data_IF_397030949244
#
_entry.id   IF_397030949244
#
_cell.length_a   1.000
_cell.length_b   1.000
_cell.length_c   1.000
_cell.angle_alpha   90.00
_cell.angle_beta   90.00
_cell.angle_gamma   90.00
#
_symmetry.space_group_name_H-M   'P 1'
#
loop_
_entity.id
_entity.type
_entity.pdbx_description
1 polymer ?
#
# COMPACT_ATOMS: atom_id res chain seq x y z
N UNK A 1 -25.56 -14.38 48.16
CA UNK A 1 -25.58 -13.56 47.79
C UNK A 1 -25.29 -13.42 46.06
N UNK A 2 -25.70 -12.71 45.63
CA UNK A 2 -26.13 -12.54 44.00
C UNK A 2 -24.91 -11.60 43.37
N UNK A 3 -24.06 -12.54 42.54
CA UNK A 3 -23.56 -11.70 42.13
C UNK A 3 -24.11 -10.88 41.05
N UNK A 4 -24.07 -9.48 41.30
CA UNK A 4 -24.45 -8.61 40.25
C UNK A 4 -23.48 -8.97 39.18
N UNK A 5 -24.16 -9.27 37.71
CA UNK A 5 -23.50 -9.03 36.29
C UNK A 5 -22.51 -7.83 36.09
N UNK A 6 -21.64 -7.30 35.79
CA UNK A 6 -21.59 -6.02 35.83
C UNK A 6 -22.56 -5.23 34.45
N UNK A 7 -23.15 -4.18 34.52
CA UNK A 7 -23.93 -3.48 33.71
C UNK A 7 -23.12 -3.56 32.12
N UNK A 8 -23.53 -4.24 31.33
CA UNK A 8 -22.86 -4.24 29.77
C UNK A 8 -22.64 -2.57 29.41
N UNK A 9 -21.36 -2.14 29.38
CA UNK A 9 -21.08 -1.17 28.47
C UNK A 9 -22.14 -0.86 26.76
N UNK A 10 -22.71 -0.19 26.80
CA UNK A 10 -23.54 0.24 25.85
C UNK A 10 -22.93 1.31 24.70
N UNK A 11 -22.01 0.41 24.17
CA UNK A 11 -21.35 1.55 23.11
C UNK A 11 -22.35 1.85 22.09
N UNK A 12 -21.90 3.59 22.25
CA UNK A 12 -22.75 4.44 20.95
C UNK A 12 -22.37 3.87 19.60
N UNK A 13 -21.50 3.31 19.16
CA UNK A 13 -20.68 2.64 17.71
C UNK A 13 -20.29 1.63 18.20
N UNK A 14 -19.70 0.91 17.03
CA UNK A 14 -19.75 -0.57 17.12
C UNK A 14 -18.18 -0.78 17.01
N UNK A 15 -17.44 0.67 16.43
CA UNK A 15 -16.06 0.02 15.59
C UNK A 15 -16.17 2.05 15.67
N UNK A 16 -14.53 2.12 15.55
CA UNK A 16 -13.75 3.47 15.89
C UNK A 16 -12.63 3.28 14.96
N UNK A 17 -12.51 3.80 13.97
CA UNK A 17 -11.04 3.96 12.65
C UNK A 17 -10.31 5.05 13.11
N UNK A 18 -9.38 4.56 13.66
CA UNK A 18 -8.21 5.78 13.93
C UNK A 18 -7.20 5.71 12.84
N UNK A 19 -7.03 7.18 12.06
CA UNK A 19 -6.24 7.74 10.55
C UNK A 19 -7.33 6.73 9.67
N UNK A 20 -9.10 6.95 10.23
CA UNK A 20 -10.22 6.64 9.20
C UNK A 20 -10.51 7.10 7.83
N UNK A 21 -9.45 8.67 7.28
CA UNK A 21 -10.23 8.82 6.59
C UNK A 21 -8.74 9.13 5.20
N UNK A 22 -7.45 7.81 5.34
CA UNK A 22 -6.78 7.47 4.57
C UNK A 22 -6.96 6.07 3.77
N UNK A 23 -6.23 6.28 3.12
CA UNK A 23 -6.28 4.86 1.57
C UNK A 23 -6.45 3.48 2.51
N UNK A 24 -6.11 3.15 3.70
CA UNK A 24 -6.57 1.51 4.24
C UNK A 24 -7.74 2.30 5.32
N UNK A 25 -7.94 3.39 5.71
CA UNK A 25 -8.64 3.13 7.11
C UNK A 25 -9.90 3.58 6.47
N UNK A 26 -10.45 4.20 5.46
CA UNK A 26 -11.62 4.42 5.01
C UNK A 26 -12.24 3.33 4.34
N UNK A 27 -11.43 2.46 3.48
CA UNK A 27 -12.34 2.14 2.82
C UNK A 27 -12.59 0.55 3.85
N UNK A 28 -11.76 0.27 5.15
CA UNK A 28 -12.43 -0.45 6.04
C UNK A 28 -13.33 -0.57 6.35
N UNK A 29 -13.39 1.03 7.06
CA UNK A 29 -14.28 2.00 7.38
C UNK A 29 -16.03 1.68 6.57
N UNK A 30 -16.03 1.88 5.19
CA UNK A 30 -16.57 2.20 4.55
C UNK A 30 -17.12 0.34 4.62
N UNK A 31 -16.39 -0.79 4.18
CA UNK A 31 -16.86 -2.17 4.78
C UNK A 31 -17.82 -2.26 5.55
N UNK A 32 -16.98 -1.71 7.40
CA UNK A 32 -17.56 -2.15 8.07
C UNK A 32 -19.26 -1.63 8.37
N UNK A 33 -19.40 -0.24 7.71
CA UNK A 33 -20.52 0.38 8.00
C UNK A 33 -21.45 -0.29 6.62
N UNK A 34 -21.34 -0.78 5.58
CA UNK A 34 -22.04 -1.70 4.86
C UNK A 34 -22.14 -2.88 5.19
N UNK A 35 -21.90 -3.74 6.11
CA UNK A 35 -21.85 -4.97 6.47
C UNK A 35 -22.70 -4.58 7.98
N UNK A 36 -23.39 -3.26 8.15
CA UNK A 36 -24.31 -3.17 9.23
C UNK A 36 -23.57 -2.83 10.50
N UNK A 37 -22.53 -1.74 10.99
CA UNK A 37 -22.00 -1.57 11.77
C UNK A 37 -22.21 -0.55 11.70
N UNK A 38 -22.05 -0.10 13.17
CA UNK A 38 -22.18 1.76 13.36
C UNK A 38 -20.65 1.87 14.00
N UNK A 39 -20.00 2.70 12.49
CA UNK A 39 -18.69 3.47 12.30
C UNK A 39 -18.33 4.62 12.46
N UNK A 40 -17.46 4.73 13.20
CA UNK A 40 -16.65 6.25 13.32
C UNK A 40 -15.61 5.77 12.63
N UNK A 41 -14.76 7.22 11.75
CA UNK A 41 -13.65 7.67 11.03
C UNK A 41 -13.34 8.14 11.98
N UNK A 42 -12.07 8.17 12.97
CA UNK A 42 -11.13 9.73 13.42
C UNK A 42 -9.92 9.62 12.80
N UNK A 43 -9.64 10.99 12.20
CA UNK A 43 -8.75 11.52 11.40
C UNK A 43 -8.19 13.02 12.53
N UNK A 44 -7.21 13.41 12.17
CA UNK A 44 -6.76 14.36 12.59
C UNK A 44 -6.38 15.48 11.22
N UNK A 45 -6.36 14.97 9.96
CA UNK A 45 -7.01 15.70 9.11
C UNK A 45 -7.98 16.25 8.77
N UNK A 46 -8.57 17.36 9.28
CA UNK A 46 -10.01 18.03 8.92
C UNK A 46 -9.82 17.84 7.92
N UNK A 47 -9.06 18.39 6.29
CA UNK A 47 -9.58 18.91 5.30
C UNK A 47 -10.05 16.95 4.39
N UNK A 48 -9.21 16.03 5.06
CA UNK A 48 -9.31 15.01 4.68
C UNK A 48 -10.77 14.13 5.30
N UNK A 49 -11.41 14.58 6.33
CA UNK A 49 -12.73 14.32 7.35
C UNK A 49 -13.74 15.48 6.75
N UNK A 50 -13.96 16.30 6.21
CA UNK A 50 -14.74 17.45 5.46
C UNK A 50 -14.97 17.18 4.17
N UNK A 51 -13.70 16.54 3.65
CA UNK A 51 -14.09 15.56 2.05
C UNK A 51 -14.72 14.58 2.22
N UNK A 52 -14.79 13.46 3.47
CA UNK A 52 -15.60 12.29 3.56
C UNK A 52 -16.78 12.97 4.24
N UNK A 53 -16.96 13.86 4.74
CA UNK A 53 -18.19 14.28 4.91
C UNK A 53 -18.96 14.73 4.05
N UNK A 54 -18.09 15.34 3.36
CA UNK A 54 -19.25 16.09 1.79
C UNK A 54 -19.55 14.67 1.02
N UNK A 55 -19.35 13.71 1.38
CA UNK A 55 -19.74 12.60 0.32
C UNK A 55 -18.72 12.24 -0.70
N UNK A 56 -17.71 12.73 -0.86
CA UNK A 56 -16.24 12.36 -1.51
C UNK A 56 -15.11 12.00 -1.27
N UNK A 57 -14.66 10.76 -2.12
CA UNK A 57 -13.46 10.08 -1.53
C UNK A 57 -12.16 11.04 -1.53
N UNK A 58 -11.19 10.64 -0.87
CA UNK A 58 -9.97 11.94 -0.54
C UNK A 58 -8.50 11.60 -1.84
N UNK A 59 -9.08 9.74 -2.68
CA UNK A 59 -8.12 9.39 -3.36
C UNK A 59 -8.94 8.47 -4.25
N UNK A 60 -8.45 7.97 -4.92
CA UNK A 60 -9.04 6.98 -5.92
C UNK A 60 -9.79 5.31 -5.24
N UNK A 61 -10.65 4.83 -5.42
CA UNK A 61 -10.69 3.84 -4.70
C UNK A 61 -12.34 3.33 -5.56
N UNK A 62 -11.81 1.99 -6.27
CA UNK A 62 -13.14 1.90 -7.55
C UNK A 62 -14.33 1.47 -6.47
N UNK A 63 -15.64 1.81 -6.40
CA UNK A 63 -16.90 1.26 -5.86
C UNK A 63 -16.94 2.01 -4.64
N UNK A 64 -16.16 2.49 -3.94
CA UNK A 64 -15.88 3.44 -2.61
C UNK A 64 -17.08 4.49 -2.72
N UNK A 65 -17.31 5.76 -3.82
CA UNK A 65 -18.03 6.59 -3.63
C UNK A 65 -19.42 6.00 -3.68
N UNK A 66 -19.68 5.30 -3.99
CA UNK A 66 -21.37 4.85 -3.31
C UNK A 66 -21.57 4.30 -2.43
N UNK A 67 -20.94 3.39 -2.05
CA UNK A 67 -20.64 3.32 -0.39
C UNK A 67 -20.58 4.20 0.29
N UNK A 68 -19.62 5.11 0.20
CA UNK A 68 -19.27 5.84 1.38
C UNK A 68 -20.55 6.85 0.98
N UNK A 69 -21.48 8.03 -0.20
CA UNK A 69 -22.53 8.31 0.18
C UNK A 69 -23.98 7.70 0.78
N UNK A 70 -24.16 6.28 0.86
CA UNK A 70 -25.15 5.26 1.35
C UNK A 70 -25.06 5.67 3.24
N UNK A 71 -23.49 5.13 3.21
CA UNK A 71 -23.43 4.93 4.82
C UNK A 71 -23.20 5.78 5.32
N UNK A 72 -23.00 7.38 4.23
CA UNK A 72 -23.26 8.74 5.05
C UNK A 72 -24.78 8.93 5.50
N UNK A 73 -25.42 8.70 4.39
CA UNK A 73 -27.05 8.79 3.93
C UNK A 73 -28.35 7.93 5.39
N UNK A 74 -27.48 6.82 5.49
CA UNK A 74 -28.00 5.93 6.57
C UNK A 74 -27.44 6.41 7.95
N UNK A 75 -26.69 6.81 8.49
CA UNK A 75 -25.82 7.74 9.30
C UNK A 75 -25.00 6.19 10.05
N UNK A 76 -24.74 5.49 9.38
CA UNK A 76 -23.92 4.19 9.57
C UNK A 76 -22.43 4.59 9.99
N UNK A 77 -21.85 5.35 8.83
CA UNK A 77 -20.83 6.35 9.00
C UNK A 77 -20.70 7.41 9.69
N UNK A 78 -19.90 7.68 10.34
CA UNK A 78 -19.63 9.08 10.68
C UNK A 78 -18.25 9.35 10.45
N UNK A 79 -17.36 10.69 10.32
CA UNK A 79 -16.16 10.74 10.36
C UNK A 79 -16.16 12.53 11.38
N UNK A 80 -15.04 12.05 12.20
CA UNK A 80 -14.71 12.92 13.37
C UNK A 80 -13.13 13.44 13.43
N UNK A 81 -12.79 15.10 13.66
CA UNK A 81 -11.43 15.20 14.11
C UNK A 81 -11.47 15.18 15.87
N UNK A 82 -12.44 14.81 16.40
CA UNK A 82 -12.99 15.05 17.76
C UNK A 82 -12.49 13.55 18.51
N UNK A 83 -11.68 13.62 19.41
CA UNK A 83 -10.95 12.14 20.13
C UNK A 83 -11.95 11.08 21.10
N UNK A 84 -12.82 12.84 21.24
CA UNK A 84 -12.99 11.76 22.13
C UNK A 84 -14.32 10.67 21.59
N UNK A 85 -14.65 10.92 20.71
CA UNK A 85 -15.43 9.65 19.60
C UNK A 85 -14.47 8.39 20.03
N UNK A 86 -13.66 8.19 20.03
CA UNK A 86 -12.53 7.20 20.66
C UNK A 86 -13.51 6.20 21.61
N UNK A 87 -14.12 7.07 22.81
CA UNK A 87 -14.37 6.29 23.78
C UNK A 87 -15.90 5.88 23.25
N UNK A 88 -16.42 5.93 22.55
CA UNK A 88 -17.67 5.89 22.24
C UNK A 88 -18.13 4.53 21.53
N UNK A 89 -16.78 3.73 21.23
CA UNK A 89 -16.83 2.17 20.39
C UNK A 89 -15.76 1.50 21.45
N UNK A 90 -16.45 0.24 20.92
CA UNK A 90 -16.26 -1.31 21.51
C UNK A 90 -14.50 -1.60 20.93
N UNK A 91 -14.71 -1.43 19.52
CA UNK A 91 -13.27 -1.73 19.02
C UNK A 91 -12.85 -0.28 18.25
N UNK A 92 -11.45 -0.17 18.86
CA UNK A 92 -10.85 0.54 18.21
C UNK A 92 -9.65 0.18 17.24
N UNK A 93 -9.72 0.52 15.80
CA UNK A 93 -8.86 -0.04 14.75
C UNK A 93 -8.08 0.87 14.47
N UNK A 94 -6.43 0.27 14.73
CA UNK A 94 -5.28 1.70 14.38
C UNK A 94 -4.51 1.43 13.17
N UNK A 95 -4.93 2.34 11.96
CA UNK A 95 -5.07 2.70 10.88
C UNK A 95 -3.59 3.55 10.71
N UNK A 96 -2.79 3.90 10.93
CA UNK A 96 -2.06 5.17 10.99
C UNK A 96 -0.55 4.46 9.60
N UNK A 97 0.11 5.63 9.49
CA UNK A 97 0.92 5.36 8.82
C UNK A 97 2.40 4.88 9.75
N UNK A 98 3.43 3.83 9.38
CA UNK A 98 4.31 3.60 10.07
C UNK A 98 5.19 4.22 9.24
N UNK A 99 5.86 5.30 9.47
CA UNK A 99 7.01 5.93 8.58
C UNK A 99 8.58 5.49 8.66
N UNK A 100 9.21 5.02 8.25
CA UNK A 100 10.72 4.56 8.32
C UNK A 100 11.43 5.68 7.91
N UNK A 101 13.05 6.29 8.37
CA UNK A 101 13.64 7.59 8.52
C UNK A 101 14.36 7.34 7.08
N UNK A 102 15.34 7.83 6.54
CA UNK A 102 15.90 7.78 5.22
C UNK A 102 17.17 6.94 5.45
N UNK A 103 16.96 6.11 5.99
CA UNK A 103 17.92 4.86 6.55
C UNK A 103 16.97 3.92 6.11
N UNK A 104 15.62 3.74 5.96
CA UNK A 104 14.56 2.71 5.61
C UNK A 104 14.45 2.20 7.11
N UNK A 105 15.09 2.78 8.15
CA UNK A 105 14.82 1.98 9.75
C UNK A 105 13.37 2.29 10.05
N UNK A 106 12.50 1.31 10.86
CA UNK A 106 11.35 1.65 11.11
C UNK A 106 11.51 2.77 12.16
N UNK A 107 10.64 3.44 12.36
CA UNK A 107 10.27 4.19 13.50
C UNK A 107 9.29 3.21 14.72
N UNK A 108 9.47 2.14 15.95
CA UNK A 108 8.26 1.14 16.26
C UNK A 108 7.64 2.07 17.21
N UNK A 109 7.69 3.32 17.58
CA UNK A 109 7.39 4.30 18.47
C UNK A 109 6.18 4.66 18.16
N UNK A 110 6.25 4.93 16.77
CA UNK A 110 4.94 6.22 15.83
C UNK A 110 3.77 4.99 16.50
N UNK A 111 3.25 4.27 16.80
CA UNK A 111 1.82 3.36 17.15
C UNK A 111 1.88 3.87 18.66
N UNK A 112 2.94 3.18 19.40
CA UNK A 112 2.46 3.96 20.77
C UNK A 112 2.39 5.47 20.94
N UNK A 113 3.33 6.00 20.52
CA UNK A 113 2.83 7.50 20.20
C UNK A 113 1.66 7.93 20.02
N UNK A 114 1.01 7.18 18.95
CA UNK A 114 -0.22 7.68 18.59
C UNK A 114 -1.57 7.35 19.28
N UNK A 115 -1.13 6.15 20.04
CA UNK A 115 -1.81 6.03 21.18
C UNK A 115 -1.90 6.82 22.56
N UNK A 116 -0.82 6.71 22.98
CA UNK A 116 -0.13 7.81 23.91
C UNK A 116 -1.01 8.71 23.97
N UNK A 117 -0.74 9.64 22.61
CA UNK A 117 -2.15 10.88 22.34
C UNK A 117 -3.33 10.93 22.52
N UNK A 118 -3.77 9.92 22.16
CA UNK A 118 -5.35 9.54 22.71
C UNK A 118 -5.61 8.85 24.03
N UNK A 119 -4.65 8.19 24.78
CA UNK A 119 -4.86 7.77 26.06
C UNK A 119 -5.90 7.95 27.12
N UNK A 120 -6.35 9.20 26.87
CA UNK A 120 -7.34 9.46 27.71
C UNK A 120 -8.43 9.08 27.23
N UNK A 121 -8.95 9.02 26.41
CA UNK A 121 -10.07 8.83 25.55
C UNK A 121 -10.15 7.05 25.95
N UNK A 122 -9.22 6.40 25.98
CA UNK A 122 -9.60 5.11 25.60
C UNK A 122 -10.16 4.01 27.19
N UNK A 123 -10.77 3.53 26.94
CA UNK A 123 -11.91 3.16 27.92
C UNK A 123 -11.51 1.45 28.39
N UNK A 124 -12.08 1.24 29.16
CA UNK A 124 -12.00 0.31 30.15
C UNK A 124 -13.12 -0.72 29.76
N UNK A 125 -12.98 -2.12 29.14
CA UNK A 125 -13.51 -2.65 28.05
C UNK A 125 -13.67 -3.04 26.31
N UNK A 126 -12.68 -1.89 26.18
CA UNK A 126 -12.49 -1.89 24.53
C UNK A 126 -12.07 -2.72 24.38
N UNK A 127 -11.61 -3.49 22.85
CA UNK A 127 -10.56 -4.18 22.01
C UNK A 127 -9.99 -2.91 21.51
N UNK A 128 -8.74 -2.68 21.46
CA UNK A 128 -7.74 -2.28 20.54
C UNK A 128 -6.87 -3.07 19.53
N UNK A 129 -7.07 -2.95 17.87
CA UNK A 129 -6.93 -3.53 17.09
C UNK A 129 -5.91 -2.61 16.12
N UNK A 130 -4.47 -3.43 16.11
CA UNK A 130 -3.84 -2.76 15.22
C UNK A 130 -3.97 -3.98 13.70
N UNK A 131 -4.34 -2.53 12.97
CA UNK A 131 -3.70 -3.15 11.29
C UNK A 131 -3.05 -2.09 10.61
N UNK A 132 -1.65 -0.75 10.89
CA UNK A 132 -1.40 -1.14 10.33
C UNK A 132 0.14 -1.65 10.08
N UNK A 133 0.83 -1.94 9.15
CA UNK A 133 1.79 -2.44 9.58
C UNK A 133 3.20 -2.13 10.52
N UNK A 134 3.57 -2.88 11.57
CA UNK A 134 4.38 -2.68 12.17
C UNK A 134 5.45 -3.42 12.01
N UNK A 135 6.39 -2.92 13.21
CA UNK A 135 7.92 -3.67 12.96
C UNK A 135 7.34 -5.04 14.03
N UNK A 136 8.01 -5.64 14.21
CA UNK A 136 8.16 -7.19 14.85
C UNK A 136 8.55 -6.79 16.33
N UNK A 137 7.45 -7.03 17.45
CA UNK A 137 7.32 -6.63 18.59
C UNK A 137 6.83 -5.73 19.25
N UNK A 138 5.88 -4.85 18.25
CA UNK A 138 5.17 -3.51 18.20
C UNK A 138 4.03 -3.57 18.97
N UNK A 139 3.28 -4.92 18.49
CA UNK A 139 1.97 -5.59 19.37
C UNK A 139 2.50 -5.42 20.83
N UNK A 140 3.72 -6.36 20.83
CA UNK A 140 3.72 -6.19 22.17
C UNK A 140 4.30 -4.67 23.34
N UNK A 141 4.94 -3.64 22.28
CA UNK A 141 4.90 -2.36 23.35
C UNK A 141 3.56 -1.86 23.50
N UNK A 142 2.58 -2.04 22.46
CA UNK A 142 1.15 -1.59 22.39
C UNK A 142 0.50 -2.19 23.90
N UNK A 143 0.59 -3.68 23.91
CA UNK A 143 0.16 -4.62 25.13
C UNK A 143 0.61 -4.04 26.64
N UNK A 144 2.38 -3.58 26.40
CA UNK A 144 2.85 -2.48 27.71
C UNK A 144 2.19 -1.44 27.88
N UNK A 145 1.97 -0.64 26.98
CA UNK A 145 1.05 0.72 27.19
C UNK A 145 -0.34 0.55 27.64
N UNK A 146 -0.89 -0.31 27.33
CA UNK A 146 -2.21 -0.78 27.97
C UNK A 146 -1.79 -1.01 29.72
N UNK A 147 -0.81 -2.10 29.92
CA UNK A 147 -0.85 -2.09 31.09
C UNK A 147 -0.44 -1.27 31.50
N UNK A 148 0.30 0.05 31.65
CA UNK A 148 1.12 0.82 32.17
C UNK A 148 -0.14 2.52 32.54
N UNK A 149 -0.88 2.17 31.78
CA UNK A 149 -2.48 3.31 31.76
C UNK A 149 -3.28 2.62 32.68
N UNK A 150 -2.98 1.22 33.25
CA UNK A 150 -3.59 0.79 33.85
C UNK A 150 -5.31 0.53 33.40
N UNK A 151 -5.58 -0.03 31.97
CA UNK A 151 -6.82 -0.10 31.07
C UNK A 151 -6.94 -1.61 31.11
N UNK A 152 -8.10 -1.89 31.06
CA UNK A 152 -8.58 -3.38 31.31
C UNK A 152 -9.14 -2.88 29.24
N UNK A 153 -7.95 -3.45 28.46
CA UNK A 153 -8.41 -3.13 26.97
C UNK A 153 -7.66 -4.60 26.34
N UNK A 154 -8.29 -5.57 25.94
CA UNK A 154 -8.24 -6.39 24.77
C UNK A 154 -6.73 -6.01 23.79
N UNK A 155 -5.86 -6.62 23.25
CA UNK A 155 -5.53 -6.23 22.27
C UNK A 155 -5.15 -7.52 20.76
N UNK A 156 -5.21 -7.27 19.87
CA UNK A 156 -5.37 -8.11 18.57
C UNK A 156 -4.46 -7.33 17.40
N UNK A 157 -3.64 -7.88 17.13
CA UNK A 157 -3.30 -7.09 15.58
C UNK A 157 -3.72 -8.02 14.45
N UNK A 158 -4.22 -7.72 13.35
CA UNK A 158 -5.10 -8.22 12.05
C UNK A 158 -4.31 -7.20 11.30
N UNK A 159 -3.49 -7.79 10.28
CA UNK A 159 -2.57 -6.84 9.58
C UNK A 159 -3.55 -6.83 8.03
N UNK A 160 -3.64 -5.55 7.73
CA UNK A 160 -3.93 -5.60 5.93
C UNK A 160 -3.28 -6.07 5.38
N UNK A 161 -3.98 -6.83 4.13
CA UNK A 161 -3.89 -7.17 3.40
C UNK A 161 -4.09 -7.01 1.47
N UNK A 162 -5.03 -6.26 1.47
CA UNK A 162 -5.42 -5.65 0.20
C UNK A 162 -4.64 -4.90 -0.79
N UNK A 163 -4.90 -5.04 -1.61
CA UNK A 163 -4.02 -3.91 -2.93
C UNK A 163 -5.13 -2.74 -3.32
N UNK A 164 -4.39 -1.44 -3.24
CA UNK A 164 -4.73 -0.48 -3.45
C UNK A 164 -5.46 -0.41 -4.83
N UNK A 165 -6.80 0.02 -4.81
CA UNK A 165 -7.96 -0.16 -6.33
C UNK A 165 -8.95 -1.23 -5.95
N UNK A 166 -8.43 -2.16 -5.05
CA UNK A 166 -8.98 -3.75 -4.71
C UNK A 166 -9.90 -3.64 -3.24
N UNK A 167 -9.96 -2.70 -2.08
CA UNK A 167 -10.40 -2.45 -1.08
C UNK A 167 -11.83 -2.91 -0.68
N UNK A 168 -12.31 -2.42 -1.86
CA UNK A 168 -13.91 -3.38 -2.14
C UNK A 168 -14.61 -4.75 -2.14
N UNK A 169 -13.69 -5.01 -2.76
CA UNK A 169 -13.76 -6.66 -3.47
C UNK A 169 -12.67 -7.65 -2.10
N UNK A 170 -11.46 -7.17 -1.61
CA UNK A 170 -10.66 -7.86 -1.58
C UNK A 170 -10.65 -7.97 0.47
N UNK A 171 -11.51 -7.29 0.94
CA UNK A 171 -11.82 -7.08 2.21
C UNK A 171 -12.77 -7.94 2.46
N UNK A 172 -13.68 -8.74 1.24
CA UNK A 172 -14.64 -9.60 1.62
C UNK A 172 -13.96 -11.17 1.14
N UNK A 173 -13.55 -11.15 -0.10
CA UNK A 173 -12.65 -12.04 -0.24
C UNK A 173 -11.33 -12.76 0.04
N UNK A 174 -10.68 -11.69 0.52
CA UNK A 174 -9.20 -12.71 1.18
C UNK A 174 -9.78 -13.10 3.07
N UNK A 175 -9.04 -14.18 3.27
CA UNK A 175 -9.03 -14.29 4.74
C UNK A 175 -8.08 -13.34 5.70
N UNK A 176 -8.55 -13.26 6.48
CA UNK A 176 -8.38 -12.24 7.48
C UNK A 176 -7.62 -12.74 8.37
N UNK A 177 -6.22 -12.37 8.71
CA UNK A 177 -5.07 -12.93 9.79
C UNK A 177 -5.66 -12.51 11.39
N UNK A 178 -6.08 -13.06 12.10
CA UNK A 178 -6.29 -12.42 13.30
C UNK A 178 -5.36 -13.39 14.87
N UNK A 179 -4.83 -12.07 15.28
CA UNK A 179 -3.35 -12.50 16.22
C UNK A 179 -3.55 -11.66 17.60
N UNK A 180 -4.00 -12.20 18.66
CA UNK A 180 -4.03 -12.27 19.91
C UNK A 180 -3.49 -13.18 21.16
N UNK A 181 -3.39 -12.93 21.91
CA UNK A 181 -2.55 -13.89 22.66
C UNK A 181 -3.54 -14.47 23.64
N UNK A 182 -4.86 -13.94 24.19
CA UNK A 182 -6.19 -14.85 24.65
C UNK A 182 -7.34 -14.74 23.30
N UNK A 183 -7.52 -16.05 24.53
CA UNK A 183 -8.95 -16.44 23.36
C UNK A 183 -10.08 -15.26 23.56
N UNK A 184 -10.32 -14.55 24.67
CA UNK A 184 -10.89 -13.56 24.57
C UNK A 184 -10.61 -12.31 23.65
N UNK A 185 -9.56 -12.34 23.68
CA UNK A 185 -9.41 -11.02 22.58
C UNK A 185 -9.39 -11.79 20.77
N UNK A 186 -8.62 -12.86 20.68
CA UNK A 186 -8.98 -13.69 19.26
C UNK A 186 -10.39 -13.45 18.91
N UNK A 187 -11.68 -14.02 19.88
CA UNK A 187 -13.28 -14.01 20.05
C UNK A 187 -13.78 -13.07 19.20
N UNK A 188 -13.32 -11.94 20.09
CA UNK A 188 -13.92 -10.13 20.08
C UNK A 188 -13.03 -9.94 18.24
N UNK A 189 -12.22 -9.69 18.13
CA UNK A 189 -11.55 -9.30 16.71
C UNK A 189 -11.66 -10.38 15.62
N UNK A 190 -12.11 -11.85 15.93
CA UNK A 190 -12.58 -12.23 14.51
C UNK A 190 -14.44 -12.14 14.38
N UNK A 191 -15.15 -12.26 15.55
CA UNK A 191 -15.95 -11.53 15.44
C UNK A 191 -16.28 -10.55 14.77
N UNK A 192 -15.56 -9.45 14.87
CA UNK A 192 -15.65 -7.79 14.21
C UNK A 192 -15.31 -8.10 12.59
N UNK A 193 -14.20 -8.82 12.28
CA UNK A 193 -13.82 -9.52 11.26
C UNK A 193 -14.51 -10.53 10.17
N UNK A 194 -15.09 -11.18 11.06
CA UNK A 194 -16.08 -12.39 10.48
C UNK A 194 -17.35 -11.70 9.57
N UNK A 195 -17.70 -10.43 10.00
CA UNK A 195 -18.97 -9.55 8.98
C UNK A 195 -18.34 -9.30 7.71
N UNK A 196 -17.02 -9.21 7.83
CA UNK A 196 -16.18 -8.97 5.91
C UNK A 196 -16.28 -10.05 5.50
N UNK A 197 -15.50 -10.90 6.01
CA UNK A 197 -14.73 -12.04 5.37
C UNK A 197 -15.12 -13.83 6.42
N UNK A 198 -15.58 -14.50 5.83
CA UNK A 198 -15.50 -16.12 6.25
C UNK A 198 -14.77 -17.06 7.37
N UNK A 199 -13.24 -16.47 6.59
CA UNK A 199 -11.85 -17.46 6.61
C UNK A 199 -11.39 -16.61 7.63
N UNK A 200 -10.74 -16.71 8.82
CA UNK A 200 -10.38 -16.20 9.77
C UNK A 200 -9.01 -17.46 10.25
N UNK A 201 -7.66 -16.96 10.01
CA UNK A 201 -6.28 -17.41 10.25
C UNK A 201 -5.62 -16.78 11.03
N UNK A 202 -5.97 -17.79 12.30
CA UNK A 202 -5.63 -17.46 13.90
C UNK A 202 -3.88 -17.81 14.03
N UNK A 203 -3.14 -16.75 14.50
CA UNK A 203 -1.54 -17.15 14.58
C UNK A 203 -1.54 -16.42 15.92
N UNK A 204 0.13 -16.52 16.40
CA UNK A 204 0.30 -15.03 17.73
C UNK A 204 1.10 -13.69 17.03
N UNK A 205 0.50 -12.76 17.67
CA UNK A 205 0.58 -11.56 17.34
C UNK A 205 2.41 -10.86 16.63
N UNK A 206 3.25 -11.51 16.87
CA UNK A 206 4.26 -11.97 16.42
C UNK A 206 4.80 -12.42 15.20
N UNK A 207 4.05 -14.01 14.98
CA UNK A 207 3.73 -14.51 13.76
C UNK A 207 3.01 -13.60 12.45
N UNK A 208 1.84 -12.91 13.02
CA UNK A 208 1.23 -11.92 12.15
C UNK A 208 2.07 -11.13 11.74
N UNK A 209 2.29 -10.40 12.36
CA UNK A 209 3.86 -9.09 12.44
C UNK A 209 5.00 -9.70 11.28
N UNK A 210 5.77 -10.96 11.08
CA UNK A 210 6.46 -11.14 10.78
C UNK A 210 5.41 -11.90 9.39
N UNK A 211 4.60 -12.77 9.16
CA UNK A 211 3.69 -12.82 7.92
C UNK A 211 3.22 -11.33 7.11
N UNK A 212 2.80 -10.58 7.92
CA UNK A 212 3.00 -9.65 6.71
C UNK A 212 3.84 -8.53 6.12
N UNK A 213 5.28 -8.41 6.64
CA UNK A 213 6.55 -8.05 5.81
C UNK A 213 6.93 -9.45 5.16
N UNK A 214 7.00 -10.04 5.64
CA UNK A 214 7.33 -11.30 4.42
C UNK A 214 5.90 -11.48 3.13
N UNK A 215 4.56 -11.59 3.53
CA UNK A 215 3.83 -11.38 2.10
C UNK A 215 4.98 -9.93 1.15
N UNK A 216 4.49 -9.08 1.87
CA UNK A 216 5.11 -7.52 0.96
C UNK A 216 6.81 -8.15 0.44
N UNK A 217 7.56 -8.62 1.10
CA UNK A 217 9.04 -8.89 0.75
C UNK A 217 8.99 -9.68 -0.35
N UNK A 218 7.73 -11.29 -0.19
CA UNK A 218 7.90 -11.97 -0.95
C UNK A 218 7.63 -11.86 -2.64
N UNK A 219 6.60 -10.61 -2.51
CA UNK A 219 6.30 -10.52 -3.35
C UNK A 219 7.24 -9.20 -4.73
N UNK A 220 8.05 -8.65 -3.52
CA UNK A 220 9.03 -7.65 -4.10
C UNK A 220 10.15 -8.57 -4.48
N UNK A 221 10.52 -10.01 -4.15
CA UNK A 221 11.48 -10.77 -4.67
C UNK A 221 11.42 -11.28 -5.77
N UNK A 222 9.60 -11.58 -5.77
CA UNK A 222 9.24 -12.27 -7.41
C UNK A 222 9.36 -11.25 -8.50
N UNK A 223 9.07 -9.37 -8.12
CA UNK A 223 9.50 -8.77 -8.79
C UNK A 223 11.09 -8.48 -9.11
N UNK A 224 11.61 -8.85 -8.40
CA UNK A 224 12.89 -8.77 -8.65
C UNK A 224 13.60 -9.60 -9.08
N UNK A 225 13.25 -11.11 -9.25
CA UNK A 225 13.42 -12.52 -10.48
C UNK A 225 13.33 -11.97 -11.42
N UNK A 226 11.82 -11.63 -12.09
CA UNK A 226 11.31 -10.95 -13.03
C UNK A 226 12.47 -9.99 -13.72
N UNK A 227 12.32 -8.87 -13.21
CA UNK A 227 13.65 -7.85 -13.29
C UNK A 227 14.89 -8.52 -13.96
N UNK A 228 15.59 -9.41 -13.43
CA UNK A 228 16.49 -9.81 -12.78
C UNK A 228 17.22 -10.42 -14.55
N UNK A 229 16.25 -11.29 -14.52
CA UNK A 229 15.64 -12.33 -15.91
C UNK A 229 15.70 -11.29 -17.02
N UNK A 230 14.69 -10.02 -17.00
CA UNK A 230 15.05 -9.18 -18.02
C UNK A 230 15.92 -8.29 -18.38
N UNK A 231 16.70 -8.12 -17.19
CA UNK A 231 18.18 -7.43 -18.08
C UNK A 231 19.06 -8.30 -18.33
N UNK A 232 18.84 -10.20 -17.80
CA UNK A 232 19.78 -10.53 -18.30
C UNK A 232 19.21 -11.21 -19.82
N UNK A 233 18.43 -11.00 -20.42
CA UNK A 233 17.66 -11.34 -21.58
C UNK A 233 17.79 -10.53 -22.74
N UNK A 234 17.67 -8.97 -21.92
CA UNK A 234 18.58 -7.62 -22.98
C UNK A 234 19.70 -8.01 -22.84
N UNK A 235 20.59 -8.07 -22.16
CA UNK A 235 21.94 -8.13 -22.66
C UNK A 235 22.14 -9.07 -23.37
N UNK A 236 21.81 -10.37 -23.89
CA UNK A 236 22.12 -11.31 -24.45
C UNK A 236 21.21 -10.97 -25.98
N UNK A 237 20.29 -9.73 -26.41
CA UNK A 237 19.42 -9.53 -27.01
C UNK A 237 17.97 -10.37 -27.42
N UNK A 238 17.89 -10.55 -26.47
CA UNK A 238 16.85 -11.86 -26.40
C UNK A 238 15.25 -11.11 -25.82
N UNK A 239 14.18 -11.82 -26.41
CA UNK A 239 12.77 -10.83 -25.98
C UNK A 239 11.95 -11.52 -24.45
N UNK A 240 12.30 -10.89 -23.47
CA UNK A 240 12.44 -11.39 -22.05
C UNK A 240 10.26 -11.59 -22.60
N UNK A 241 10.15 -11.48 -22.86
CA UNK A 241 8.22 -11.53 -23.02
C UNK A 241 8.09 -12.75 -23.89
N UNK A 242 8.82 -13.36 -25.02
CA UNK A 242 8.95 -14.57 -25.34
C UNK A 242 9.52 -15.59 -24.16
N UNK A 243 10.80 -15.45 -24.06
CA UNK A 243 10.87 -16.34 -22.68
C UNK A 243 10.17 -16.45 -21.76
N UNK A 244 9.56 -15.49 -21.30
CA UNK A 244 8.37 -15.52 -20.01
C UNK A 244 7.58 -16.36 -20.59
N UNK A 245 6.74 -16.40 -21.77
CA UNK A 245 5.70 -17.12 -22.56
C UNK A 245 5.78 -18.41 -22.00
N UNK A 246 7.38 -18.66 -22.68
CA UNK A 246 7.82 -20.44 -22.67
C UNK A 246 7.92 -20.58 -21.03
N UNK A 247 7.97 -20.52 -20.26
CA UNK A 247 8.27 -20.53 -19.06
C UNK A 247 7.08 -20.72 -18.36
N UNK A 248 5.85 -20.14 -18.89
CA UNK A 248 4.43 -20.19 -17.51
C UNK A 248 3.77 -20.85 -18.52
N UNK A 249 3.93 -20.76 -19.86
CA UNK A 249 2.88 -21.53 -20.66
C UNK A 249 2.57 -23.72 -20.04
N UNK A 250 1.56 -23.45 -19.58
CA UNK A 250 1.04 -24.34 -18.93
C UNK A 250 1.37 -25.15 -17.89
N UNK A 251 2.59 -24.71 -17.14
CA UNK A 251 3.66 -24.76 -15.70
C UNK A 251 3.06 -24.42 -14.76
N UNK A 252 2.43 -25.13 -13.63
CA UNK A 252 1.64 -24.12 -12.63
C UNK A 252 2.53 -23.99 -11.90
N UNK A 253 4.09 -24.20 -11.61
CA UNK A 253 5.19 -23.74 -10.87
C UNK A 253 5.40 -22.36 -10.77
N UNK A 254 5.74 -22.25 -12.26
CA UNK A 254 5.93 -21.00 -12.62
C UNK A 254 4.72 -19.97 -12.82
N UNK A 255 3.45 -20.23 -13.15
CA UNK A 255 2.57 -19.43 -13.84
C UNK A 255 2.20 -18.17 -12.91
N UNK A 256 2.96 -17.82 -12.11
CA UNK A 256 2.49 -16.58 -11.57
C UNK A 256 3.83 -15.74 -11.14
N UNK A 257 4.99 -16.03 -12.39
CA UNK A 257 5.96 -15.15 -12.77
C UNK A 257 5.56 -13.89 -13.21
N UNK A 258 5.62 -12.67 -12.93
CA UNK A 258 5.36 -11.38 -13.26
C UNK A 258 6.27 -11.05 -14.56
N UNK A 259 5.65 -9.91 -15.09
CA UNK A 259 6.07 -9.36 -16.10
C UNK A 259 7.48 -8.39 -15.62
N UNK A 260 8.32 -7.64 -16.29
CA UNK A 260 9.22 -6.84 -15.62
C UNK A 260 8.38 -5.63 -15.42
N UNK A 261 9.14 -4.63 -15.16
CA UNK A 261 8.45 -3.32 -14.31
C UNK A 261 9.18 -2.67 -13.37
N UNK A 262 8.56 -1.43 -13.02
CA UNK A 262 9.04 -0.59 -11.95
C UNK A 262 8.54 -1.09 -10.47
N UNK A 263 8.97 -2.04 -9.86
CA UNK A 263 8.68 -2.93 -8.72
C UNK A 263 8.82 -1.41 -7.75
N UNK A 264 7.81 -0.89 -7.36
CA UNK A 264 7.65 0.81 -7.07
C UNK A 264 6.56 0.89 -5.59
N UNK A 265 6.16 1.63 -5.10
CA UNK A 265 5.36 2.29 -4.18
C UNK A 265 5.68 2.16 -2.66
N UNK A 266 4.52 2.33 -1.69
CA UNK A 266 5.04 3.12 -0.51
C UNK A 266 5.35 1.91 0.35
N UNK A 267 4.79 0.55 0.66
CA UNK A 267 4.88 -0.42 0.67
C UNK A 267 6.24 -1.53 0.40
N UNK A 268 6.44 -1.89 -0.87
CA UNK A 268 7.08 -2.85 -0.94
C UNK A 268 8.80 -3.23 -0.42
N UNK A 269 9.50 -2.35 -0.78
CA UNK A 269 10.94 -1.52 -0.61
C UNK A 269 11.15 -1.55 1.15
N UNK A 270 9.87 -0.59 1.41
CA UNK A 270 9.62 -0.22 3.02
C UNK A 270 9.80 -1.66 3.78
N UNK A 271 8.97 -2.28 3.70
CA UNK A 271 8.85 -3.66 4.62
C UNK A 271 9.70 -4.51 4.64
N UNK A 272 10.13 -4.69 2.88
CA UNK A 272 11.16 -5.38 3.48
C UNK A 272 12.72 -4.98 3.27
N UNK A 273 12.65 -3.98 3.66
CA UNK A 273 13.61 -3.25 4.63
C UNK A 273 13.81 -3.03 6.41
N UNK A 274 12.24 -3.18 6.60
CA UNK A 274 12.25 -3.45 8.11
C UNK A 274 12.16 -4.84 8.40
N UNK A 275 11.73 -5.47 7.81
CA UNK A 275 12.47 -7.35 7.52
C UNK A 275 13.90 -7.42 7.83
N UNK A 276 14.61 -6.79 7.55
CA UNK A 276 15.82 -6.41 6.89
C UNK A 276 16.70 -6.30 8.08
N UNK A 277 16.46 -5.20 8.78
CA UNK A 277 16.45 -4.38 9.63
C UNK A 277 16.00 -5.44 11.07
N UNK A 278 14.69 -5.90 11.22
CA UNK A 278 14.63 -7.30 12.30
C UNK A 278 15.41 -7.83 12.48
N UNK A 279 16.17 -8.64 11.29
CA UNK A 279 17.41 -9.16 11.39
C UNK A 279 18.74 -9.30 11.04
N UNK A 280 19.03 -7.94 11.88
CA UNK A 280 19.90 -7.57 11.95
C UNK A 280 21.17 -7.32 10.73
N UNK A 281 20.16 -6.52 9.57
CA UNK A 281 20.52 -6.59 8.05
C UNK A 281 20.58 -7.94 7.50
N UNK A 282 20.69 -8.89 7.90
CA UNK A 282 21.08 -9.98 7.26
C UNK A 282 19.85 -11.04 6.77
N UNK A 283 19.45 -9.84 5.84
CA UNK A 283 18.41 -10.57 4.74
C UNK A 283 18.79 -10.30 3.25
N UNK A 284 19.51 -11.88 3.01
CA UNK A 284 20.39 -10.92 1.58
C UNK A 284 19.23 -11.30 0.20
N UNK A 285 17.85 -12.21 0.13
CA UNK A 285 17.25 -12.34 -0.33
C UNK A 285 16.58 -10.56 -0.69
N UNK A 286 16.09 -9.88 0.36
CA UNK A 286 16.02 -8.76 0.28
C UNK A 286 16.75 -7.64 -0.06
N UNK A 287 17.80 -7.83 0.22
CA UNK A 287 19.14 -6.71 -0.50
C UNK A 287 19.20 -7.36 -1.61
N UNK A 288 19.43 -8.08 -2.31
CA UNK A 288 19.56 -8.22 -3.68
C UNK A 288 18.27 -8.04 -4.69
N UNK A 289 17.22 -8.53 -4.07
CA UNK A 289 15.78 -8.01 -4.66
C UNK A 289 15.77 -6.27 -4.60
N UNK A 290 16.01 -5.63 -3.15
CA UNK A 290 16.02 -4.30 -3.57
C UNK A 290 17.11 -3.46 -4.39
N UNK A 291 18.43 -4.33 -4.78
CA UNK A 291 19.92 -3.73 -6.03
C UNK A 291 18.83 -4.09 -7.28
N UNK A 292 18.25 -4.56 -6.98
CA UNK A 292 18.11 -5.17 -8.34
C UNK A 292 16.53 -4.16 -8.97
N UNK A 293 15.49 -4.01 -8.50
CA UNK A 293 14.74 -3.30 -8.56
C UNK A 293 14.67 -1.86 -8.34
N UNK A 294 15.16 -1.21 -7.42
CA UNK A 294 16.26 0.16 -7.35
C UNK A 294 17.16 0.46 -8.79
N UNK A 295 17.67 -0.52 -9.01
CA UNK A 295 18.65 -0.33 -10.03
C UNK A 295 18.07 -0.72 -11.66
N UNK A 296 16.87 -1.16 -11.42
CA UNK A 296 16.35 -0.69 -13.10
C UNK A 296 16.18 0.28 -13.68
N UNK A 297 16.02 1.41 -13.30
CA UNK A 297 16.10 3.07 -13.79
C UNK A 297 17.20 3.26 -13.92
N UNK A 298 18.37 2.84 -13.44
CA UNK A 298 20.19 3.40 -14.09
C UNK A 298 20.39 2.19 -15.42
N UNK A 299 20.01 0.87 -15.09
CA UNK A 299 19.85 0.17 -16.33
C UNK A 299 19.28 0.50 -17.61
N UNK A 300 18.04 0.79 -17.39
CA UNK A 300 17.60 1.26 -18.48
C UNK A 300 18.20 2.48 -19.12
N UNK A 301 18.04 3.30 -18.45
CA UNK A 301 19.28 4.62 -19.19
C UNK A 301 20.52 4.08 -19.51
N UNK A 302 21.12 3.32 -19.41
CA UNK A 302 22.44 2.28 -19.78
C UNK A 302 22.25 2.11 -21.08
N UNK A 303 21.10 1.12 -21.08
CA UNK A 303 20.77 0.71 -22.50
C UNK A 303 20.38 1.79 -23.54
N UNK A 304 19.19 3.02 -23.19
CA UNK A 304 19.04 3.80 -23.57
C UNK A 304 20.48 4.63 -24.57
N UNK A 305 21.51 4.83 -23.46
CA UNK A 305 22.62 5.62 -23.46
C UNK A 305 23.48 4.68 -25.00
N UNK A 306 23.34 3.16 -25.06
CA UNK A 306 23.97 2.47 -25.59
C UNK A 306 23.65 2.59 -27.35
N UNK A 307 22.15 3.37 -27.29
CA UNK A 307 21.58 3.24 -28.68
C UNK A 307 21.24 4.43 -29.12
N UNK A 308 20.84 5.35 -28.28
CA UNK A 308 20.37 6.87 -28.94
C UNK A 308 21.78 7.78 -28.09
N UNK A 309 21.73 8.61 -28.92
CA UNK A 309 22.60 9.84 -28.53
C UNK A 309 21.67 10.72 -27.42
N UNK A 310 21.59 10.36 -26.26
CA UNK A 310 20.66 11.03 -24.91
C UNK A 310 21.62 12.48 -24.80
N UNK A 311 22.49 12.90 -24.77
CA UNK A 311 23.18 14.28 -24.77
C UNK A 311 22.45 14.98 -25.64
N UNK A 312 21.96 14.62 -27.03
CA UNK A 312 20.84 16.10 -27.79
C UNK A 312 20.04 15.52 -27.79
N UNK A 313 19.04 14.41 -27.03
CA UNK A 313 17.72 14.17 -27.27
C UNK A 313 16.96 14.81 -26.06
N UNK A 314 15.36 14.96 -25.88
CA UNK A 314 14.57 14.94 -25.19
C UNK A 314 14.23 13.82 -24.91
N UNK A 315 13.65 13.28 -23.63
CA UNK A 315 12.98 12.21 -23.26
C UNK A 315 11.69 12.37 -22.98
N UNK A 316 10.97 11.87 -23.21
CA UNK A 316 9.66 11.69 -22.44
C UNK A 316 9.21 10.74 -21.91
N UNK A 317 8.88 10.69 -20.47
CA UNK A 317 8.35 9.76 -19.32
C UNK A 317 6.80 10.01 -19.38
N UNK A 318 6.34 8.74 -19.94
CA UNK A 318 4.54 8.62 -19.54
C UNK A 318 4.52 7.88 -18.62
N UNK A 319 4.09 8.32 -17.63
CA UNK A 319 3.52 7.66 -16.13
C UNK A 319 4.65 8.22 -15.38
N UNK A 320 3.88 8.84 -13.93
CA UNK A 320 4.79 9.32 -12.70
C UNK A 320 4.13 8.59 -11.63
N UNK A 321 2.93 8.07 -11.76
CA UNK A 321 2.39 7.34 -10.56
C UNK A 321 3.43 5.93 -10.33
N UNK A 322 3.34 5.07 -9.27
CA UNK A 322 3.68 3.96 -8.94
C UNK A 322 3.43 2.54 -9.84
N UNK A 323 2.35 2.83 -10.44
CA UNK A 323 1.64 1.61 -10.86
C UNK A 323 0.57 2.07 -11.82
N UNK A 324 0.23 1.23 -12.70
CA UNK A 324 -1.05 1.70 -13.67
C UNK A 324 -2.18 1.74 -13.09
N UNK A 325 -3.05 2.72 -13.55
CA UNK A 325 -4.21 3.11 -13.13
C UNK A 325 -4.14 4.01 -11.75
N UNK A 326 -3.07 4.29 -10.95
CA UNK A 326 -2.98 4.89 -9.66
C UNK A 326 -3.18 6.47 -10.03
N UNK A 327 -3.42 7.17 -8.60
CA UNK A 327 -2.69 8.76 -8.47
C UNK A 327 -1.60 8.96 -7.30
N UNK A 328 -1.24 7.56 -7.32
CA UNK A 328 -0.08 7.75 -6.30
C UNK A 328 0.75 8.00 -6.88
N UNK A 329 1.83 8.61 -6.59
CA UNK A 329 3.40 9.08 -7.07
C UNK A 329 4.58 8.56 -5.76
N UNK A 330 3.32 8.19 -4.73
CA UNK A 330 4.98 8.25 -3.67
C UNK A 330 6.11 7.06 -4.06
N UNK A 331 6.66 6.93 -3.88
CA UNK A 331 8.09 5.86 -4.27
C UNK A 331 8.11 5.85 -5.32
N UNK A 332 7.88 6.00 -6.30
CA UNK A 332 7.60 5.80 -7.41
C UNK A 332 8.85 6.12 -8.37
N UNK A 333 9.67 4.68 -9.14
CA UNK A 333 10.66 4.38 -9.78
C UNK A 333 10.75 5.25 -10.94
N UNK A 334 9.38 6.29 -11.23
CA UNK A 334 9.42 7.02 -12.33
C UNK A 334 10.35 8.62 -12.70
N UNK A 335 9.90 9.04 -11.19
CA UNK A 335 10.60 9.88 -10.50
C UNK A 335 12.28 9.42 -10.26
N UNK A 336 12.68 8.23 -9.97
CA UNK A 336 14.02 8.32 -10.14
C UNK A 336 14.76 7.80 -11.67
N UNK A 337 14.21 7.41 -12.17
CA UNK A 337 14.15 7.58 -13.88
C UNK A 337 14.15 9.07 -14.39
N UNK A 338 13.62 9.88 -14.47
CA UNK A 338 13.66 11.41 -14.25
C UNK A 338 14.82 11.59 -13.68
N UNK A 339 15.34 11.73 -12.54
CA UNK A 339 17.00 12.34 -11.74
C UNK A 339 17.57 11.83 -12.61
N UNK A 340 17.80 10.60 -12.68
CA UNK A 340 19.31 9.75 -13.78
C UNK A 340 18.82 10.43 -15.51
N UNK A 341 17.82 10.39 -15.75
CA UNK A 341 17.73 11.02 -17.53
C UNK A 341 18.54 12.50 -17.52
N UNK A 342 18.05 13.27 -16.31
CA UNK A 342 17.92 14.95 -16.69
C UNK A 342 19.85 15.37 -16.33
N UNK A 343 20.38 13.89 -16.07
CA UNK A 343 22.06 14.59 -16.54
C UNK A 343 22.87 13.62 -17.29
N UNK A 344 21.77 12.95 -17.90
CA UNK A 344 22.06 12.18 -18.86
C UNK A 344 21.35 12.36 -20.40
N UNK A 345 20.48 13.54 -19.99
CA UNK A 345 19.59 13.63 -21.79
C UNK A 345 19.74 15.30 -21.63
N UNK A 346 19.34 15.58 -22.62
CA UNK A 346 19.43 17.32 -23.14
C UNK A 346 18.21 18.08 -22.84
N UNK A 347 17.09 16.97 -22.59
CA UNK A 347 15.72 17.04 -21.95
C UNK A 347 14.99 16.20 -20.97
N UNK A 348 14.08 16.43 -20.04
CA UNK A 348 13.00 15.35 -19.52
C UNK A 348 11.94 15.82 -19.71
N UNK A 349 10.89 15.53 -20.24
CA UNK A 349 9.34 16.03 -20.54
C UNK A 349 8.78 14.46 -19.48
N UNK A 350 7.34 15.08 -18.53
CA UNK A 350 7.11 14.22 -17.70
C UNK A 350 5.35 14.11 -17.74
N UNK A 351 4.67 13.23 -17.70
CA UNK A 351 3.06 13.37 -18.15
C UNK A 351 2.69 11.98 -17.48
N UNK A 352 1.57 12.29 -16.64
CA UNK A 352 0.70 11.35 -16.03
C UNK A 352 -1.08 11.64 -15.91
N UNK A 353 -1.70 10.74 -16.70
CA UNK A 353 -3.25 11.23 -16.66
C UNK A 353 -4.07 11.08 -15.23
N UNK A 354 -3.15 10.50 -13.81
CA UNK A 354 -3.91 10.80 -12.69
C UNK A 354 -3.72 11.23 -11.64
N UNK A 355 -1.95 11.50 -11.76
CA UNK A 355 -1.19 12.56 -10.82
C UNK A 355 -1.07 13.90 -10.99
N UNK A 356 -2.47 14.34 -9.64
CA UNK A 356 -2.74 15.74 -10.01
C UNK A 356 -2.18 16.39 -9.08
N UNK A 357 -1.05 15.97 -8.25
CA UNK A 357 0.00 16.50 -7.14
C UNK A 357 1.07 16.92 -7.65
N UNK A 358 1.50 17.19 -8.70
CA UNK A 358 2.76 17.35 -9.50
C UNK A 358 2.66 18.43 -11.03
N UNK A 359 2.36 19.79 -10.13
CA UNK A 359 2.35 20.64 -11.47
C UNK A 359 3.56 20.55 -12.33
N UNK A 360 4.61 19.99 -12.25
CA UNK A 360 5.35 19.77 -13.29
C UNK A 360 5.26 18.96 -14.55
N UNK A 361 4.36 18.06 -14.05
CA UNK A 361 3.70 17.34 -15.51
C UNK A 361 2.77 18.12 -16.99
N UNK A 362 3.46 17.60 -17.90
CA UNK A 362 2.83 18.21 -19.10
C UNK A 362 1.94 17.85 -19.45
N UNK A 363 0.87 18.61 -20.29
CA UNK A 363 -0.09 17.59 -21.42
C UNK A 363 1.05 16.40 -21.89
N UNK A 364 -0.08 15.20 -22.23
CA UNK A 364 0.68 14.46 -23.37
C UNK A 364 0.98 14.74 -24.75
N UNK A 365 0.13 15.52 -25.34
CA UNK A 365 0.34 15.89 -26.43
C UNK A 365 1.73 17.30 -26.72
N UNK A 366 2.03 18.02 -25.80
CA UNK A 366 3.44 18.11 -25.65
C UNK A 366 4.21 17.23 -25.25
N UNK A 367 4.42 16.34 -24.47
CA UNK A 367 5.36 15.44 -24.82
C UNK A 367 5.59 14.73 -25.54
N UNK A 368 4.28 14.10 -26.73
CA UNK A 368 4.76 13.62 -27.54
C UNK A 368 4.92 14.46 -29.10
N UNK A 369 5.14 15.72 -28.75
CA UNK A 369 5.44 16.68 -29.83
C UNK A 369 6.83 16.84 -29.47
N UNK A 370 7.29 17.05 -28.23
CA UNK A 370 8.34 17.72 -28.11
C UNK A 370 9.79 17.01 -27.78
N UNK A 371 9.04 14.91 -27.48
CA UNK A 371 10.34 14.42 -27.37
C UNK A 371 10.55 13.44 -28.32
N UNK A 372 12.06 13.40 -28.42
CA UNK A 372 12.73 12.34 -29.65
C UNK A 372 12.71 10.67 -29.18
N UNK A 373 12.80 10.93 -27.87
CA UNK A 373 12.44 9.28 -27.31
C UNK A 373 11.60 9.20 -26.24
N UNK A 374 10.70 8.06 -26.15
CA UNK A 374 9.52 7.99 -24.96
C UNK A 374 10.14 6.80 -24.63
N UNK A 375 9.77 6.56 -22.88
CA UNK A 375 9.82 5.67 -21.82
C UNK A 375 8.39 5.71 -21.62
N UNK A 376 7.43 4.38 -21.49
CA UNK A 376 6.48 3.92 -20.31
C UNK A 376 7.25 4.12 -19.08
N UNK A 377 6.90 4.70 -18.16
CA UNK A 377 7.28 4.69 -16.98
C UNK A 377 6.27 3.56 -15.91
N UNK A 378 4.65 4.31 -16.13
CA UNK A 378 3.49 3.53 -15.64
C UNK A 378 2.91 2.87 -16.48
N UNK A 379 2.39 1.66 -16.45
CA UNK A 379 1.78 1.14 -17.41
C UNK A 379 0.13 1.62 -17.92
N UNK A 380 -0.35 2.78 -17.54
CA UNK A 380 -1.93 3.01 -17.64
C UNK A 380 -2.55 2.87 -19.01
N UNK A 381 -3.51 2.65 -19.30
CA UNK A 381 -4.09 1.69 -20.38
C UNK A 381 -4.67 3.10 -21.09
N UNK A 382 -4.75 4.17 -20.97
CA UNK A 382 -4.30 5.58 -21.53
C UNK A 382 -3.28 5.59 -22.45
N UNK A 383 -1.97 4.69 -22.47
CA UNK A 383 -0.98 4.73 -22.95
C UNK A 383 -0.64 3.59 -24.04
N UNK A 384 -1.79 2.61 -24.18
CA UNK A 384 -1.21 1.69 -24.84
C UNK A 384 -1.27 1.96 -26.11
N UNK A 385 -2.50 2.46 -26.69
CA UNK A 385 -3.19 2.92 -28.32
C UNK A 385 -3.06 4.60 -28.58
N UNK A 386 -2.10 4.97 -27.96
CA UNK A 386 -1.09 5.94 -28.10
C UNK A 386 -0.68 6.38 -29.44
N UNK A 387 -0.83 6.81 -30.48
CA UNK A 387 -0.13 7.08 -31.31
C UNK A 387 1.24 7.71 -30.93
N UNK A 388 2.34 6.85 -30.69
CA UNK A 388 3.92 7.44 -30.83
C UNK A 388 4.94 7.32 -31.94
N UNK A 389 5.20 8.42 -32.38
CA UNK A 389 5.73 8.29 -33.81
C UNK A 389 7.60 8.36 -33.44
N UNK A 390 8.15 8.44 -32.31
CA UNK A 390 9.23 8.23 -31.61
C UNK A 390 9.58 6.56 -31.02
N UNK A 391 10.54 6.69 -31.25
CA UNK A 391 11.20 5.31 -30.55
C UNK A 391 10.59 5.19 -29.36
N UNK A 392 10.33 4.16 -28.97
CA UNK A 392 9.53 3.63 -27.70
C UNK A 392 10.46 2.54 -26.90
N UNK A 393 10.95 3.11 -25.40
CA UNK A 393 10.92 2.30 -24.44
C UNK A 393 10.37 2.04 -23.37
N UNK A 394 9.63 0.57 -23.60
CA UNK A 394 8.47 -0.68 -23.00
C UNK A 394 8.90 -1.16 -22.35
N UNK A 395 9.21 -1.35 -21.06
CA UNK A 395 9.96 -2.57 -20.14
C UNK A 395 8.30 -3.02 -19.85
N UNK A 396 7.18 -2.41 -19.39
CA UNK A 396 6.23 -3.40 -19.45
C UNK A 396 5.31 -4.18 -20.21
N UNK A 397 5.94 -4.10 -21.61
CA UNK A 397 5.41 -4.82 -23.19
C UNK A 397 3.87 -3.97 -22.82
N UNK A 398 3.51 -3.08 -22.42
CA UNK A 398 2.45 -2.43 -22.71
C UNK A 398 1.66 -2.56 -24.35
N UNK A 399 2.51 -2.20 -25.09
CA UNK A 399 1.98 -2.21 -26.89
C UNK A 399 2.50 -3.27 -27.34
N UNK A 400 2.49 -4.39 -26.82
CA UNK A 400 2.63 -6.18 -27.34
C UNK A 400 3.80 -6.39 -28.29
N UNK A 401 5.09 -4.96 -28.68
CA UNK A 401 6.13 -5.32 -29.21
C UNK A 401 6.99 -6.30 -28.91
N UNK A 402 7.11 -7.07 -27.76
CA UNK A 402 8.51 -7.20 -27.16
C UNK A 402 8.87 -6.45 -26.33
N UNK A 403 10.12 -6.81 -25.41
CA UNK A 403 10.86 -5.76 -24.84
C UNK A 403 12.38 -6.48 -25.25
N UNK A 404 12.44 -5.56 -25.94
CA UNK A 404 14.11 -5.19 -26.73
C UNK A 404 14.60 -4.20 -26.13
N UNK A 405 15.01 -3.11 -25.23
CA UNK A 405 15.54 -1.66 -25.18
C UNK A 405 16.73 -1.79 -25.88
#
# INVERSE_FOLDING_TARGET
>A
MGSLAPVGLRWNRDVTVLGGCGHVGLPLGLAFADSGQQVTLYDTNLAAVDRVRSGKMPHLEPGAPEVLRRTLESGALAASTDPSTIGASEHLVVVIGTPVDEHLNPDPQAVVNALEAVSDELVDGQILILRSTVFPGVTRLVERLIGRLGKSIDVAFCPERIAEGKAMEELYTLPQIVAARTDRAYDRAASLFGHLTGTMVRVEPEEAELAKLFTNSYRYIKFAAANQLYMMANDFGLDYERIRAAVIEDYPRAADLPGPGFAAGPCLLKDTMQLAAFNNNNFALGQASMQINEGLPLYLVSRMAARFDLDSMTVGILGMAFKGESDDNRSSLSYKLKRVLKVRAAGVLTTDPFVTVDDSLSPLELVLEQADLVVIGAPHRAYADVAIRQPVVDIWNLRGQGVVT
#
